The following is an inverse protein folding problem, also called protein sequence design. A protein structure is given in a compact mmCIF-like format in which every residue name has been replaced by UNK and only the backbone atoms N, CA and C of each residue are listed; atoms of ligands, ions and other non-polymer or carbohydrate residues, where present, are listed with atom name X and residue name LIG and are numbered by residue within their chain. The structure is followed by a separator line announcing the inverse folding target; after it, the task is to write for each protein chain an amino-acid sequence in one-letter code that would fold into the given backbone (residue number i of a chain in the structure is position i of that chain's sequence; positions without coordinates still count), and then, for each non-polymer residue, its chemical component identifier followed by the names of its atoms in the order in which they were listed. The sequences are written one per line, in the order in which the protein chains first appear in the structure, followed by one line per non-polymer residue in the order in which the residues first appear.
data_IF_731132992779
#
_entry.id   IF_731132992779
#
_cell.length_a   1.000
_cell.length_b   1.000
_cell.length_c   1.000
_cell.angle_alpha   90.00
_cell.angle_beta   90.00
_cell.angle_gamma   90.00
#
_symmetry.space_group_name_H-M   'P 1'
#
loop_
_entity.id
_entity.type
_entity.pdbx_description
1 polymer ?
#
# COMPACT_ATOMS: atom_id res chain seq x y z
N UNK A 1 4.51 25.93 -8.97
CA UNK A 1 3.60 25.45 -7.80
C UNK A 1 3.85 26.37 -6.90
N UNK A 2 3.29 27.11 -6.45
CA UNK A 2 3.40 28.32 -5.30
C UNK A 2 2.68 27.21 -3.75
N UNK A 3 3.84 26.92 -3.18
CA UNK A 3 3.08 26.05 -1.74
C UNK A 3 2.51 27.75 -0.77
N UNK A 4 1.37 27.54 -0.65
CA UNK A 4 -0.06 28.23 0.28
C UNK A 4 1.04 28.34 1.83
N UNK A 5 1.21 29.94 2.33
CA UNK A 5 1.43 29.39 3.47
C UNK A 5 0.78 29.03 4.69
N UNK A 6 0.97 28.56 5.77
CA UNK A 6 0.48 27.73 6.97
C UNK A 6 0.14 29.06 7.72
N UNK A 7 -0.86 29.47 7.57
CA UNK A 7 -1.86 30.32 8.83
C UNK A 7 -1.99 29.45 10.02
N UNK A 8 -1.30 30.14 10.87
CA UNK A 8 -1.28 29.13 12.33
C UNK A 8 -0.98 27.72 12.79
N UNK A 9 -0.84 27.24 13.79
CA UNK A 9 -0.50 26.06 14.43
C UNK A 9 -1.57 25.55 14.79
N UNK A 10 -2.29 24.08 14.11
CA UNK A 10 -3.33 23.48 14.58
C UNK A 10 -4.60 23.54 13.61
N UNK A 11 -4.19 24.61 12.35
CA UNK A 11 -5.54 24.56 11.02
C UNK A 11 -4.62 24.26 10.01
N UNK A 12 -4.40 22.23 9.53
CA UNK A 12 -4.46 22.07 8.37
C UNK A 12 -6.22 21.96 8.60
N UNK A 13 -6.74 23.03 7.21
CA UNK A 13 -7.46 22.10 6.33
C UNK A 13 -8.22 23.69 5.31
N UNK A 14 -8.27 23.59 4.30
CA UNK A 14 -8.76 24.23 3.23
C UNK A 14 -9.59 22.71 2.61
N UNK A 15 -9.96 21.64 3.65
CA UNK A 15 -10.70 20.52 2.94
C UNK A 15 -11.73 20.88 3.67
N UNK A 16 -12.29 21.70 4.50
CA UNK A 16 -13.57 22.44 4.92
C UNK A 16 -14.56 23.07 3.99
N UNK A 17 -13.86 23.34 2.29
CA UNK A 17 -14.26 23.89 1.58
C UNK A 17 -15.28 22.66 0.61
N UNK A 18 -14.66 21.45 0.96
CA UNK A 18 -15.08 20.04 0.16
C UNK A 18 -16.12 19.10 1.11
N UNK A 19 -16.21 19.60 2.24
CA UNK A 19 -17.54 19.26 3.57
C UNK A 19 -18.83 19.54 3.39
N UNK A 20 -19.47 18.34 2.90
CA UNK A 20 -20.85 19.24 2.50
C UNK A 20 -21.47 18.64 4.12
N UNK A 21 -22.00 20.19 4.50
CA UNK A 21 -22.49 20.38 5.75
C UNK A 21 -23.72 21.26 4.83
N UNK A 22 -24.11 21.56 4.35
CA UNK A 22 -25.10 22.48 3.89
C UNK A 22 -26.38 21.22 3.60
N UNK A 23 -27.42 21.13 3.73
CA UNK A 23 -28.75 20.67 3.45
C UNK A 23 -30.09 21.47 2.41
N UNK A 24 -30.36 20.25 1.46
CA UNK A 24 -31.42 20.80 0.35
C UNK A 24 -32.34 19.91 0.47
N UNK A 25 -33.48 20.85 1.13
CA UNK A 25 -35.05 20.05 1.03
C UNK A 25 -36.38 20.08 0.09
N UNK A 26 -36.23 18.89 -0.53
CA UNK A 26 -37.43 19.29 -1.44
C UNK A 26 -38.80 18.37 -0.91
N UNK A 27 -39.69 18.88 -1.20
CA UNK A 27 -41.24 17.57 -1.13
C UNK A 27 -41.31 16.82 -2.12
N UNK A 28 -41.32 15.69 -2.15
CA UNK A 28 -42.05 14.96 -3.25
C UNK A 28 -43.36 14.57 -3.05
N UNK A 29 -44.07 14.00 -4.19
CA UNK A 29 -45.16 13.38 -4.33
C UNK A 29 -44.79 11.34 -4.69
N UNK A 30 -45.57 10.82 -4.42
CA UNK A 30 -44.89 9.73 -4.01
C UNK A 30 -44.62 9.25 -5.77
N UNK A 31 -45.28 9.81 -6.64
CA UNK A 31 -44.95 9.59 -8.27
C UNK A 31 -43.69 9.89 -8.41
N UNK A 32 -43.44 11.59 -7.66
CA UNK A 32 -41.77 11.71 -7.82
C UNK A 32 -40.73 11.51 -7.04
N UNK A 33 -41.18 10.73 -5.75
CA UNK A 33 -40.37 9.76 -5.53
C UNK A 33 -39.94 8.58 -6.56
N UNK A 34 -41.15 7.62 -6.87
CA UNK A 34 -40.56 6.51 -7.48
C UNK A 34 -39.94 7.01 -9.04
N UNK A 35 -39.94 7.25 -9.16
CA UNK A 35 -39.49 7.98 -10.65
C UNK A 35 -37.91 8.23 -10.56
N UNK A 36 -37.62 9.54 -9.00
CA UNK A 36 -36.70 9.36 -8.79
C UNK A 36 -35.47 8.13 -8.27
N UNK A 37 -36.00 7.27 -7.87
CA UNK A 37 -35.71 5.89 -7.15
C UNK A 37 -34.94 4.82 -8.31
N UNK A 38 -36.28 4.97 -9.73
CA UNK A 38 -36.03 3.81 -10.45
C UNK A 38 -35.22 4.51 -11.25
N UNK A 39 -34.89 5.90 -11.63
CA UNK A 39 -33.84 6.90 -12.40
C UNK A 39 -32.34 6.71 -11.40
N UNK A 40 -32.39 6.65 -10.07
CA UNK A 40 -31.31 6.06 -8.96
C UNK A 40 -30.18 4.95 -9.64
N UNK A 41 -31.50 3.71 -9.30
CA UNK A 41 -30.80 2.45 -9.73
C UNK A 41 -30.51 2.43 -10.81
N UNK A 42 -31.15 2.79 -11.93
CA UNK A 42 -30.31 2.45 -13.35
C UNK A 42 -29.20 3.47 -13.31
N UNK A 43 -28.77 4.45 -12.58
CA UNK A 43 -27.30 4.95 -12.73
C UNK A 43 -26.20 4.18 -12.24
N UNK A 44 -26.47 3.27 -11.65
CA UNK A 44 -24.96 2.63 -11.32
C UNK A 44 -24.45 3.54 -9.93
N UNK A 45 -24.93 4.58 -9.15
CA UNK A 45 -24.43 5.45 -8.10
C UNK A 45 -24.82 4.66 -7.01
N UNK A 46 -24.12 4.95 -5.83
CA UNK A 46 -24.02 4.14 -5.05
C UNK A 46 -24.28 4.20 -3.53
N UNK A 47 -25.31 5.93 -4.05
CA UNK A 47 -26.11 6.70 -3.19
C UNK A 47 -27.71 7.29 -4.05
N UNK A 48 -28.06 7.73 -3.43
CA UNK A 48 -29.22 8.16 -4.41
C UNK A 48 -28.94 9.82 -4.21
N UNK A 49 -28.21 10.39 -3.10
CA UNK A 49 -27.54 11.84 -2.73
C UNK A 49 -26.30 11.85 -4.10
N UNK A 50 -25.51 10.63 -4.10
CA UNK A 50 -24.63 10.71 -5.27
C UNK A 50 -25.35 11.31 -6.36
N UNK A 51 -26.42 10.33 -7.03
CA UNK A 51 -27.32 10.52 -8.42
C UNK A 51 -27.66 11.79 -8.56
N UNK A 52 -28.65 12.60 -7.42
CA UNK A 52 -29.10 13.56 -7.44
C UNK A 52 -27.99 14.81 -8.06
N UNK A 53 -26.94 14.60 -6.80
CA UNK A 53 -25.55 15.82 -7.44
C UNK A 53 -25.43 15.25 -8.34
N UNK A 54 -25.05 14.59 -9.38
CA UNK A 54 -24.71 14.28 -10.26
C UNK A 54 -25.34 14.82 -11.52
N UNK A 55 -26.70 15.09 -11.40
CA UNK A 55 -27.86 15.43 -12.13
C UNK A 55 -27.98 16.80 -11.89
N UNK A 56 -27.53 17.36 -10.93
CA UNK A 56 -27.67 19.36 -10.47
C UNK A 56 -26.31 19.53 -10.67
N UNK A 57 -25.36 18.63 -10.57
CA UNK A 57 -23.56 19.48 -10.69
C UNK A 57 -22.90 18.90 -12.21
N UNK A 58 -23.80 18.16 -12.93
CA UNK A 58 -23.03 17.28 -14.16
C UNK A 58 -22.13 16.17 -13.42
N UNK A 59 -22.11 15.16 -14.63
CA UNK A 59 -21.32 14.25 -14.10
C UNK A 59 -19.98 14.21 -13.60
N UNK A 60 -19.35 15.69 -13.27
CA UNK A 60 -18.18 16.17 -12.49
C UNK A 60 -18.15 17.18 -11.73
N UNK A 61 -19.02 15.95 -10.39
CA UNK A 61 -19.00 17.04 -9.22
C UNK A 61 -17.49 17.69 -8.94
N UNK A 62 -17.25 18.64 -8.96
CA UNK A 62 -15.70 18.86 -7.87
C UNK A 62 -15.43 18.43 -6.63
N UNK A 63 -16.22 18.32 -5.72
CA UNK A 63 -16.29 17.85 -4.18
C UNK A 63 -16.01 15.73 -4.92
N UNK A 64 -16.94 15.82 -5.87
CA UNK A 64 -16.36 13.94 -6.05
C UNK A 64 -15.31 13.67 -6.30
N UNK A 65 -14.84 14.68 -7.06
CA UNK A 65 -13.76 14.27 -8.16
C UNK A 65 -12.39 14.62 -7.01
N UNK A 66 -12.28 15.64 -5.98
CA UNK A 66 -11.14 16.05 -5.07
C UNK A 66 -11.52 14.94 -4.19
N UNK A 67 -12.36 14.11 -3.67
CA UNK A 67 -12.50 12.92 -2.94
C UNK A 67 -11.80 11.92 -3.03
N UNK A 68 -12.03 11.38 -4.77
CA UNK A 68 -11.35 10.59 -5.47
C UNK A 68 -10.23 10.37 -5.41
N UNK A 69 -9.39 11.31 -6.02
CA UNK A 69 -8.18 11.78 -5.68
C UNK A 69 -7.55 11.83 -4.67
N UNK A 70 -8.23 12.38 -3.41
CA UNK A 70 -7.71 12.04 -2.20
C UNK A 70 -7.48 10.60 -1.42
N UNK A 71 -8.40 10.03 -1.75
CA UNK A 71 -8.62 8.12 -2.09
C UNK A 71 -7.39 7.35 -1.89
N UNK A 72 -7.21 7.80 -3.76
CA UNK A 72 -6.33 7.74 -5.06
C UNK A 72 -5.44 7.89 -4.46
N UNK A 73 -4.51 9.01 -3.84
CA UNK A 73 -3.42 9.36 -3.18
C UNK A 73 -3.07 8.76 -1.68
N UNK A 74 -4.46 8.53 -1.40
CA UNK A 74 -4.03 7.57 0.95
C UNK A 74 -3.67 6.06 0.03
N UNK A 75 -4.29 5.70 -0.90
CA UNK A 75 -3.96 4.04 -1.45
C UNK A 75 -2.49 4.15 -1.72
N UNK A 76 -2.15 4.92 -3.16
CA UNK A 76 -0.72 4.90 -3.66
C UNK A 76 0.22 5.04 -2.36
N UNK A 77 -0.07 6.37 -1.08
CA UNK A 77 0.93 6.23 -0.14
C UNK A 77 0.87 5.25 1.21
N UNK A 78 -0.14 4.41 1.18
CA UNK A 78 -0.21 2.84 1.84
C UNK A 78 0.51 1.76 1.11
N UNK A 79 0.71 1.79 -0.26
CA UNK A 79 2.07 0.92 -1.56
C UNK A 79 2.83 1.01 -0.99
N UNK A 80 2.91 2.29 -0.75
CA UNK A 80 5.06 2.54 -1.03
C UNK A 80 4.75 2.49 0.76
N UNK A 81 4.23 2.72 1.91
CA UNK A 81 4.42 2.26 3.21
C UNK A 81 4.35 0.84 3.38
N UNK A 82 3.74 0.19 2.40
CA UNK A 82 4.15 -1.59 2.87
C UNK A 82 5.10 -2.08 2.10
N UNK A 83 5.73 -1.35 1.15
CA UNK A 83 6.79 -2.20 0.65
C UNK A 83 8.07 -1.39 1.47
N UNK A 84 8.13 -0.29 2.02
CA UNK A 84 9.37 0.15 2.95
C UNK A 84 9.04 -0.36 4.37
N UNK A 85 8.08 -0.95 5.10
CA UNK A 85 7.90 -2.08 5.56
C UNK A 85 8.22 -3.42 5.32
N UNK A 86 8.45 -4.14 4.23
CA UNK A 86 8.86 -4.93 4.00
C UNK A 86 10.63 -5.17 3.75
N UNK A 87 10.85 -3.76 3.30
CA UNK A 87 12.20 -3.45 3.13
C UNK A 87 13.13 -3.60 4.77
N UNK A 88 12.15 -2.81 6.01
CA UNK A 88 12.57 -2.78 7.03
C UNK A 88 13.12 -4.25 7.60
N UNK A 89 11.91 -5.04 7.42
CA UNK A 89 11.76 -6.16 8.37
C UNK A 89 13.29 -6.83 7.53
N UNK A 90 13.30 -7.04 6.44
CA UNK A 90 14.11 -7.56 5.88
C UNK A 90 15.32 -7.26 6.56
N UNK A 91 15.88 -6.15 6.29
CA UNK A 91 17.34 -5.41 6.87
C UNK A 91 17.11 -5.49 8.32
N UNK A 92 16.12 -5.58 9.08
CA UNK A 92 16.07 -6.11 10.52
C UNK A 92 16.53 -7.58 10.94
N UNK A 93 15.75 -8.39 9.74
CA UNK A 93 16.98 -9.59 9.73
C UNK A 93 17.84 -9.82 9.52
N UNK A 94 18.30 -9.01 8.16
CA UNK A 94 19.88 -9.17 8.24
C UNK A 94 20.80 -9.02 9.20
N UNK A 95 20.24 -7.42 10.26
CA UNK A 95 21.03 -7.23 11.48
C UNK A 95 20.98 -8.01 12.15
N UNK A 96 19.80 -8.83 12.73
CA UNK A 96 20.03 -9.83 13.55
C UNK A 96 20.49 -11.10 13.39
N UNK A 97 20.56 -11.60 11.56
CA UNK A 97 21.71 -12.83 11.32
C UNK A 97 23.23 -11.84 11.80
N UNK A 98 23.47 -11.05 10.95
CA UNK A 98 24.94 -10.45 11.35
C UNK A 98 25.20 -10.42 13.04
N UNK A 99 24.15 -10.08 13.80
CA UNK A 99 24.30 -9.83 14.90
C UNK A 99 24.95 -11.40 15.77
N UNK A 100 24.30 -12.33 15.60
CA UNK A 100 24.13 -13.52 15.59
C UNK A 100 25.52 -14.40 14.90
N UNK A 101 26.09 -13.78 13.76
CA UNK A 101 27.07 -14.51 12.98
C UNK A 101 28.11 -14.38 14.37
N UNK A 102 28.42 -15.46 15.00
CA UNK A 102 30.02 -15.71 15.85
C UNK A 102 30.94 -15.80 14.84
N UNK A 103 31.94 -15.15 14.35
CA UNK A 103 33.37 -15.00 14.13
C UNK A 103 33.66 -16.90 14.39
N UNK A 104 33.71 -17.43 15.77
CA UNK A 104 34.10 -18.27 16.22
C UNK A 104 33.40 -19.80 15.07
N UNK A 105 32.41 -19.65 14.82
CA UNK A 105 31.79 -20.46 14.02
C UNK A 105 31.76 -20.64 12.61
N UNK A 106 32.45 -19.50 12.05
CA UNK A 106 33.47 -19.55 10.53
C UNK A 106 34.55 -20.26 10.60
N UNK A 107 34.98 -19.93 11.51
CA UNK A 107 36.86 -20.65 11.76
C UNK A 107 36.77 -22.07 11.90
N UNK A 108 35.53 -22.79 12.53
CA UNK A 108 35.15 -23.67 12.83
C UNK A 108 34.53 -24.72 11.53
N UNK A 109 33.73 -23.88 10.76
CA UNK A 109 33.21 -24.65 9.36
C UNK A 109 34.26 -24.64 8.41
N UNK A 110 35.47 -23.56 8.60
CA UNK A 110 36.38 -23.59 7.73
C UNK A 110 37.36 -24.75 7.82
N UNK A 111 37.74 -25.16 9.01
CA UNK A 111 37.68 -26.18 9.79
C UNK A 111 37.43 -27.72 9.04
N UNK A 112 35.95 -28.01 9.09
CA UNK A 112 35.47 -28.86 8.72
C UNK A 112 35.65 -29.03 7.24
N UNK A 113 35.59 -27.70 6.09
CA UNK A 113 35.44 -27.97 4.77
C UNK A 113 37.19 -28.24 4.68
N UNK A 114 37.98 -27.99 5.34
CA UNK A 114 39.27 -28.72 4.82
C UNK A 114 39.53 -29.81 4.84
N UNK A 115 38.73 -30.81 6.27
CA UNK A 115 38.66 -32.08 6.39
C UNK A 115 37.68 -33.13 4.81
N UNK A 116 36.66 -32.45 5.05
CA UNK A 116 36.04 -33.13 3.97
C UNK A 116 36.77 -32.66 2.24
N UNK A 117 37.67 -32.15 2.54
CA UNK A 117 38.53 -31.56 0.88
C UNK A 117 40.13 -33.07 0.86
N UNK A 118 40.38 -33.14 2.10
CA UNK A 118 41.66 -33.97 2.13
C UNK A 118 40.59 -35.56 2.18
N UNK A 119 39.66 -35.66 2.57
CA UNK A 119 38.61 -37.36 2.62
C UNK A 119 38.54 -37.38 1.03
N UNK A 120 38.14 -36.28 0.41
CA UNK A 120 37.70 -36.41 -1.17
C UNK A 120 39.15 -36.30 -2.04
N UNK A 121 40.05 -36.13 -1.45
CA UNK A 121 41.60 -36.26 -2.20
C UNK A 121 42.09 -37.64 -1.69
N UNK A 122 41.70 -38.33 -0.74
CA UNK A 122 41.79 -39.61 -0.73
C UNK A 122 40.91 -40.26 -1.17
N UNK A 123 39.98 -40.74 -1.05
CA UNK A 123 38.99 -41.58 -1.77
C UNK A 123 39.56 -41.43 -3.46
N UNK A 124 39.87 -39.99 -4.16
CA UNK A 124 40.52 -40.20 -5.57
C UNK A 124 41.73 -40.75 -5.87
N UNK A 125 42.36 -40.76 -4.60
CA UNK A 125 44.30 -41.61 -4.61
C UNK A 125 43.63 -42.92 -4.45
N UNK A 126 42.57 -43.27 -3.46
CA UNK A 126 42.30 -44.83 -3.63
C UNK A 126 41.55 -45.37 -4.83
N UNK A 127 41.15 -44.75 -5.78
CA UNK A 127 40.23 -44.93 -6.88
C UNK A 127 41.48 -45.59 -8.08
N UNK A 128 42.42 -44.14 -7.83
CA UNK A 128 43.09 -44.50 -9.53
C UNK A 128 44.20 -45.31 -8.68
N UNK A 129 44.58 -46.21 -7.72
CA UNK A 129 45.19 -47.67 -7.64
C UNK A 129 44.33 -49.04 -7.77
N UNK A 130 43.45 -48.86 -7.48
CA UNK A 130 41.88 -49.70 -7.86
C UNK A 130 42.13 -49.77 -9.73
N UNK A 131 42.60 -49.33 -10.29
CA UNK A 131 42.77 -49.29 -11.70
C UNK A 131 44.15 -49.27 -12.52
N UNK A 132 45.25 -49.06 -11.75
CA UNK A 132 46.54 -49.90 -12.62
C UNK A 132 46.67 -51.26 -11.93
#
# INVERSE_FOLDING_TARGET
MTAQQKQKPGRTNDEHRFKRTLRLEVRLSPIEYEALAQAWAASGCNSLARHVRARLFGAADPVAVFWQQQHQDQQERMQVLAALFRIGSNVNQIARQLNRYDPKSAAALAGQLQEVKAELARIAFSQQEQQS
#
